data_IF_012177100590
#
_entry.id   IF_012177100590
#
_cell.length_a   1.000
_cell.length_b   1.000
_cell.length_c   1.000
_cell.angle_alpha   90.00
_cell.angle_beta   90.00
_cell.angle_gamma   90.00
#
_symmetry.space_group_name_H-M   'P 1'
#
loop_
_entity.id
_entity.type
_entity.pdbx_description
1 polymer ?
#
# COMPACT_ATOMS: atom_id res chain seq x y z
N UNK A 1 13.15 1.67 -23.70
CA UNK A 1 13.14 1.87 -22.45
C UNK A 1 11.37 1.95 -21.98
N UNK A 2 11.23 0.75 -21.64
CA UNK A 2 9.26 0.75 -21.73
C UNK A 2 9.19 1.31 -20.21
N UNK A 3 8.85 2.40 -19.84
CA UNK A 3 8.22 2.48 -18.90
C UNK A 3 7.57 1.73 -18.19
N UNK A 4 8.14 1.38 -16.68
CA UNK A 4 7.39 0.05 -16.07
C UNK A 4 6.10 0.76 -15.16
N UNK A 5 5.05 0.50 -15.98
CA UNK A 5 3.88 0.64 -15.13
C UNK A 5 3.56 0.34 -13.98
N UNK A 6 3.54 1.33 -12.86
CA UNK A 6 3.74 1.68 -11.33
C UNK A 6 2.52 -0.04 -10.92
N UNK A 7 1.68 -0.38 -11.52
CA UNK A 7 0.56 -1.03 -11.03
C UNK A 7 0.81 -2.99 -11.59
N UNK A 8 2.21 -3.11 -12.06
CA UNK A 8 2.63 -4.26 -12.86
C UNK A 8 3.58 -4.82 -11.82
N UNK A 9 3.18 -4.77 -10.26
CA UNK A 9 3.97 -5.56 -9.50
C UNK A 9 4.32 -6.92 -9.69
N UNK A 10 5.03 -7.66 -9.32
CA UNK A 10 5.65 -9.12 -10.14
C UNK A 10 4.86 -9.75 -8.72
N UNK A 11 4.21 -11.17 -9.04
CA UNK A 11 3.42 -11.41 -8.67
C UNK A 11 3.56 -11.77 -7.10
N UNK A 12 5.25 -11.67 -6.59
CA UNK A 12 5.27 -11.76 -5.17
C UNK A 12 5.75 -10.98 -4.85
N UNK A 13 5.42 -9.48 -4.78
CA UNK A 13 5.83 -8.01 -4.05
C UNK A 13 4.24 -8.33 -2.93
N UNK A 14 4.37 -9.47 -2.20
CA UNK A 14 2.79 -9.34 -1.34
C UNK A 14 3.28 -7.95 -0.66
N UNK A 15 1.78 -6.99 -0.48
CA UNK A 15 1.64 -6.08 0.30
C UNK A 15 1.45 -7.11 1.99
N UNK A 16 2.37 -6.61 2.46
CA UNK A 16 2.57 -7.46 4.34
C UNK A 16 1.99 -6.39 5.51
N UNK A 17 2.33 -4.98 5.11
CA UNK A 17 1.52 -3.76 6.02
C UNK A 17 1.00 -2.67 5.53
N UNK A 18 0.29 -2.22 5.96
CA UNK A 18 -0.89 -0.98 5.54
C UNK A 18 -0.58 0.18 6.73
N UNK A 19 -0.35 1.00 6.62
CA UNK A 19 -0.52 2.21 8.06
C UNK A 19 -0.23 3.29 7.53
N UNK A 20 -1.55 4.15 8.40
CA UNK A 20 -1.63 5.55 8.62
C UNK A 20 -0.52 6.35 9.04
N UNK A 21 0.53 6.87 8.72
CA UNK A 21 1.42 7.89 9.77
C UNK A 21 1.74 9.26 9.35
N UNK A 22 2.09 9.60 10.38
CA UNK A 22 2.54 10.94 10.37
C UNK A 22 3.89 11.48 9.72
N UNK A 23 3.82 12.30 9.15
CA UNK A 23 5.41 12.72 8.69
C UNK A 23 6.35 12.47 9.47
N UNK A 24 6.66 12.51 10.55
CA UNK A 24 7.29 12.58 12.04
C UNK A 24 7.59 10.89 12.70
N UNK A 25 6.39 9.80 11.99
CA UNK A 25 6.38 8.34 12.24
C UNK A 25 7.37 7.98 11.35
N UNK A 26 6.87 8.56 10.16
CA UNK A 26 8.17 8.02 8.72
C UNK A 26 8.99 8.79 8.92
N UNK A 27 9.70 9.23 9.53
CA UNK A 27 11.12 9.67 10.02
C UNK A 27 11.62 9.15 10.73
N UNK A 28 11.04 8.51 11.48
CA UNK A 28 11.81 7.37 12.91
C UNK A 28 11.59 6.34 12.22
N UNK A 29 10.97 5.64 11.37
CA UNK A 29 10.79 4.37 10.64
C UNK A 29 11.35 4.42 9.60
N UNK A 30 12.15 5.15 9.14
CA UNK A 30 12.74 4.91 8.11
C UNK A 30 12.71 3.89 6.94
N UNK A 31 13.73 3.84 6.18
CA UNK A 31 14.13 2.93 5.01
C UNK A 31 13.14 1.18 5.15
N UNK A 32 12.83 1.01 6.46
CA UNK A 32 12.09 -0.30 6.19
C UNK A 32 10.76 -0.43 5.49
N UNK A 33 10.58 0.84 5.02
CA UNK A 33 9.21 1.08 4.47
C UNK A 33 9.60 0.75 2.62
N UNK A 34 8.70 0.09 1.64
CA UNK A 34 9.45 -0.38 0.29
C UNK A 34 8.61 1.17 -0.68
N UNK A 35 7.42 1.61 -0.23
CA UNK A 35 6.54 2.60 -0.61
C UNK A 35 5.83 3.37 0.60
N UNK A 36 6.03 4.43 0.17
CA UNK A 36 4.89 5.64 1.02
C UNK A 36 3.65 6.55 -0.05
N UNK A 37 2.75 6.54 0.23
CA UNK A 37 2.05 7.20 -0.39
C UNK A 37 1.28 8.98 0.45
N UNK A 38 1.36 10.00 0.07
CA UNK A 38 0.81 10.90 0.60
C UNK A 38 -0.71 10.72 0.47
N UNK A 39 -1.70 10.71 1.99
CA UNK A 39 -3.27 10.79 1.53
C UNK A 39 -3.41 12.04 1.88
N UNK A 40 -3.95 13.03 1.28
CA UNK A 40 -4.75 14.18 2.01
C UNK A 40 -5.78 14.48 2.32
N UNK A 41 -6.23 13.04 2.71
CA UNK A 41 -8.43 13.17 3.75
C UNK A 41 -7.69 12.07 4.20
N UNK A 42 -8.45 12.08 5.49
CA UNK A 42 -8.60 10.57 6.38
C UNK A 42 -9.46 9.93 6.08
N UNK A 43 -9.92 10.83 5.68
CA UNK A 43 -11.61 9.73 5.19
C UNK A 43 -11.21 8.41 4.13
N UNK A 44 -10.57 8.80 3.34
CA UNK A 44 -10.04 7.56 2.38
C UNK A 44 -9.39 6.42 2.87
N UNK A 45 -8.67 6.72 3.95
CA UNK A 45 -7.68 5.22 4.38
C UNK A 45 -8.92 4.16 4.75
N UNK A 46 -10.18 4.21 5.23
CA UNK A 46 -11.02 3.37 5.48
C UNK A 46 -11.33 2.65 4.38
N UNK A 47 -11.65 3.53 3.33
CA UNK A 47 -12.18 2.63 1.81
C UNK A 47 -11.04 1.95 1.12
N UNK A 48 -9.51 2.17 1.18
CA UNK A 48 -8.55 1.63 0.69
C UNK A 48 -8.32 0.58 1.26
N UNK A 49 -8.50 0.52 2.60
CA UNK A 49 -8.45 -0.99 3.72
C UNK A 49 -9.61 -1.79 3.57
N UNK A 50 -10.62 -1.71 3.06
CA UNK A 50 -11.91 -2.67 2.29
C UNK A 50 -11.31 -3.05 1.19
N UNK A 51 -10.90 -2.48 0.53
CA UNK A 51 -10.49 -2.27 -0.74
C UNK A 51 -9.59 -3.42 -0.97
N UNK A 52 -8.62 -3.20 -0.22
CA UNK A 52 -7.38 -4.42 -0.24
C UNK A 52 -7.88 -5.30 0.66
N UNK A 53 -8.85 -5.99 1.97
CA UNK A 53 -9.35 -6.56 2.23
C UNK A 53 -10.50 -7.70 1.59
N UNK A 54 -10.68 -6.85 0.33
CA UNK A 54 -11.87 -7.44 -0.72
C UNK A 54 -10.78 -8.02 -2.19
N UNK A 55 -9.55 -7.67 -2.12
CA UNK A 55 -8.28 -7.77 -3.49
C UNK A 55 -7.71 -9.24 -2.77
N UNK A 56 -7.36 -9.23 -0.90
CA UNK A 56 -7.00 -10.51 -0.76
C UNK A 56 -7.63 -11.52 -0.60
N UNK A 57 -8.84 -11.30 -0.30
CA UNK A 57 -10.09 -12.11 -0.47
C UNK A 57 -10.58 -13.01 -1.57
N UNK A 58 -10.40 -11.92 -2.75
CA UNK A 58 -10.55 -12.77 -3.90
C UNK A 58 -9.48 -13.22 -4.67
N UNK A 59 -8.49 -13.02 -4.10
CA UNK A 59 -7.01 -13.35 -4.66
C UNK A 59 -6.92 -14.96 -3.79
N UNK A 60 -7.72 -15.35 -2.75
CA UNK A 60 -7.93 -16.50 -2.12
C UNK A 60 -8.58 -17.56 -2.30
N UNK A 61 -9.72 -16.82 -2.96
CA UNK A 61 -11.06 -17.72 -3.50
C UNK A 61 -11.25 -18.06 -5.08
N UNK A 62 -9.92 -17.61 -5.64
CA UNK A 62 -9.44 -17.75 -6.64
C UNK A 62 -8.52 -19.12 -7.01
#
# INVERSE_FOLDING_TARGET
MSKLNPLEAPEDERIVAVGLLTEQDLSVLGQGFRRAYRVEQDHDFHALLRAIDRADRERREG
#
